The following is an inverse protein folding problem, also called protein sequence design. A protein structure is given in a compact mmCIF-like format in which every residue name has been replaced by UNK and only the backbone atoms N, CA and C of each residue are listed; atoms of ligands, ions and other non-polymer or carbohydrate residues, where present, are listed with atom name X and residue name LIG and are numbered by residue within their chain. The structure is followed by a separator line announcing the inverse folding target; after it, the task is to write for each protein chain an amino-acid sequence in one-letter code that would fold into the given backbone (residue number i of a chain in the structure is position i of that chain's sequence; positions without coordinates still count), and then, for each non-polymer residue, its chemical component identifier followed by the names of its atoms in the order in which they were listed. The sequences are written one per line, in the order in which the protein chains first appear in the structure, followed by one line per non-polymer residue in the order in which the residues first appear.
data_IF_258587414901
#
_entry.id   IF_258587414901
#
_cell.length_a   1.000
_cell.length_b   1.000
_cell.length_c   1.000
_cell.angle_alpha   90.00
_cell.angle_beta   90.00
_cell.angle_gamma   90.00
#
_symmetry.space_group_name_H-M   'P 1'
#
loop_
_entity.id
_entity.type
_entity.pdbx_description
1 polymer ?
#
# COMPACT_ATOMS: atom_id res chain seq x y z
N UNK A 1 6.67 10.52 -19.04
CA UNK A 1 6.25 10.90 -19.78
C UNK A 1 5.34 12.19 -19.23
N UNK A 2 6.38 13.42 -19.28
CA UNK A 2 6.37 14.51 -18.28
C UNK A 2 4.94 15.15 -18.51
N UNK A 3 4.19 15.72 -17.89
CA UNK A 3 3.37 16.50 -18.04
C UNK A 3 3.40 18.05 -18.71
N UNK A 4 3.30 18.57 -20.02
CA UNK A 4 3.38 19.81 -20.51
C UNK A 4 2.29 20.62 -19.83
N UNK A 5 3.37 21.72 -19.34
CA UNK A 5 2.38 22.78 -18.47
C UNK A 5 1.93 23.93 -19.70
N UNK A 6 0.73 23.86 -20.54
CA UNK A 6 0.23 24.62 -21.55
C UNK A 6 -0.76 26.40 -20.34
N UNK A 7 0.15 27.03 -20.31
CA UNK A 7 -0.33 29.04 -20.28
C UNK A 7 -1.59 28.76 -19.88
N UNK A 8 -2.51 29.56 -19.01
CA UNK A 8 -4.00 29.59 -19.16
C UNK A 8 -4.22 30.82 -18.57
N UNK A 9 -5.05 31.40 -18.79
CA UNK A 9 -5.52 33.34 -18.41
C UNK A 9 -6.43 33.26 -17.29
N UNK A 10 -6.80 34.22 -16.51
CA UNK A 10 -6.62 34.82 -14.85
C UNK A 10 -8.33 33.36 -14.59
N UNK A 11 -9.42 34.02 -15.22
CA UNK A 11 -10.48 33.05 -15.11
C UNK A 11 -10.27 31.27 -15.64
N UNK A 12 -9.46 30.60 -16.08
CA UNK A 12 -9.61 29.69 -15.93
C UNK A 12 -8.55 28.95 -14.92
N UNK A 13 -7.94 29.87 -14.39
CA UNK A 13 -7.08 29.26 -13.18
C UNK A 13 -7.41 28.95 -12.31
N UNK A 14 -9.13 29.45 -12.00
CA UNK A 14 -9.68 29.11 -10.83
C UNK A 14 -10.53 27.67 -11.14
N UNK A 15 -10.92 27.72 -12.54
CA UNK A 15 -11.88 26.47 -12.51
C UNK A 15 -10.98 25.30 -12.89
N UNK A 16 -9.33 25.50 -12.84
CA UNK A 16 -8.30 24.72 -13.41
C UNK A 16 -8.04 24.28 -11.50
N UNK A 17 -8.04 25.60 -10.75
CA UNK A 17 -7.37 24.71 -9.56
C UNK A 17 -8.69 24.00 -8.53
N UNK A 18 -9.80 24.77 -9.23
CA UNK A 18 -10.74 23.48 -8.46
C UNK A 18 -11.08 22.38 -8.25
N UNK A 19 -11.03 22.48 -10.35
CA UNK A 19 -10.76 20.59 -10.49
C UNK A 19 -9.18 20.01 -9.97
N UNK A 20 -8.16 20.42 -10.34
CA UNK A 20 -6.98 19.90 -9.20
C UNK A 20 -7.39 19.39 -7.88
N UNK A 21 -8.05 20.67 -7.57
CA UNK A 21 -7.68 20.76 -5.82
C UNK A 21 -9.33 19.37 -5.53
N UNK A 22 -10.18 18.91 -6.38
CA UNK A 22 -11.21 18.13 -6.23
C UNK A 22 -10.62 16.56 -6.49
N UNK A 23 -9.81 16.90 -8.06
CA UNK A 23 -8.69 15.51 -8.19
C UNK A 23 -7.45 15.10 -7.27
N UNK A 24 -7.12 16.10 -6.27
CA UNK A 24 -6.47 15.51 -5.61
C UNK A 24 -6.76 15.12 -4.55
N UNK A 25 -8.18 15.33 -4.17
CA UNK A 25 -8.81 14.87 -3.12
C UNK A 25 -9.63 13.46 -3.43
N UNK A 26 -10.26 12.72 -4.44
CA UNK A 26 -10.79 12.03 -5.00
C UNK A 26 -10.11 10.95 -5.40
N UNK A 27 -9.33 10.59 -6.50
CA UNK A 27 -8.14 9.56 -7.43
C UNK A 27 -6.47 10.32 -7.25
N UNK A 28 -6.00 10.58 -6.70
CA UNK A 28 -4.61 10.28 -7.02
C UNK A 28 -4.23 8.74 -6.78
N UNK A 29 -4.38 8.35 -8.02
CA UNK A 29 -3.97 6.89 -8.08
C UNK A 29 -2.52 7.25 -8.48
N UNK A 30 -1.48 6.86 -7.97
CA UNK A 30 -0.12 6.84 -8.53
C UNK A 30 0.62 5.29 -9.15
N UNK A 31 0.28 5.52 -10.47
CA UNK A 31 0.28 3.70 -10.90
C UNK A 31 1.63 4.34 -11.85
N UNK A 32 2.30 3.50 -11.57
CA UNK A 32 3.74 3.03 -12.78
C UNK A 32 4.80 3.59 -12.27
N UNK A 33 5.97 3.22 -11.85
CA UNK A 33 7.31 4.15 -11.45
C UNK A 33 7.82 3.30 -10.77
N UNK A 34 9.37 3.76 -10.69
CA UNK A 34 10.47 3.95 -9.33
C UNK A 34 9.96 4.23 -8.50
N UNK A 35 9.32 5.68 -8.52
CA UNK A 35 9.50 6.41 -7.15
C UNK A 35 7.70 7.18 -6.97
N UNK A 36 7.19 6.86 -6.15
CA UNK A 36 5.83 7.29 -5.77
C UNK A 36 5.52 7.91 -4.53
N UNK A 37 7.09 8.19 -4.36
CA UNK A 37 6.73 8.94 -2.99
C UNK A 37 5.49 10.08 -2.71
N UNK A 38 5.09 10.76 -3.59
CA UNK A 38 4.12 11.73 -3.26
C UNK A 38 2.61 11.11 -3.40
N UNK A 39 2.56 9.88 -3.64
CA UNK A 39 1.83 9.11 -2.95
C UNK A 39 0.78 8.84 -1.57
N UNK A 40 -0.24 9.22 -1.37
CA UNK A 40 -0.26 9.05 -0.03
C UNK A 40 -1.68 8.46 -0.01
N UNK A 41 -2.32 8.16 -1.24
CA UNK A 41 -4.13 7.45 -1.28
C UNK A 41 -3.41 6.53 -1.61
N UNK A 42 -3.64 5.81 -2.74
CA UNK A 42 -2.97 4.26 -3.31
C UNK A 42 -2.41 4.57 -4.67
N UNK A 43 -1.30 3.74 -4.12
CA UNK A 43 -0.19 3.09 -5.07
C UNK A 43 -0.50 1.91 -5.65
N UNK A 44 -0.11 2.17 -7.27
CA UNK A 44 -0.63 0.90 -7.95
C UNK A 44 0.76 0.59 -8.46
N UNK A 45 1.75 -0.32 -9.25
CA UNK A 45 2.78 -0.84 -9.78
C UNK A 45 3.93 -0.29 -9.68
N UNK A 46 4.42 0.42 -8.74
CA UNK A 46 5.39 1.45 -8.31
C UNK A 46 6.29 0.91 -7.32
N UNK A 47 7.48 1.19 -7.71
CA UNK A 47 8.76 0.21 -6.80
C UNK A 47 8.65 1.05 -5.39
N UNK A 48 8.37 2.26 -5.20
CA UNK A 48 8.43 3.02 -4.10
C UNK A 48 7.61 4.10 -3.58
N UNK A 49 6.39 3.40 -2.45
CA UNK A 49 4.96 3.97 -2.01
C UNK A 49 4.95 4.25 -0.66
N UNK A 50 6.41 4.91 -0.46
CA UNK A 50 6.78 4.91 1.45
C UNK A 50 5.55 5.68 1.94
N UNK A 51 4.27 6.80 1.49
CA UNK A 51 3.46 6.93 2.24
C UNK A 51 1.89 6.57 1.63
N UNK A 52 1.86 5.97 0.65
CA UNK A 52 0.11 5.50 0.65
C UNK A 52 -0.47 4.41 1.77
N UNK A 53 -1.59 4.60 1.79
CA UNK A 53 -2.79 4.37 2.03
C UNK A 53 -2.34 3.42 1.98
N UNK A 54 -2.80 2.37 0.73
CA UNK A 54 -3.10 1.19 0.12
C UNK A 54 -1.78 1.00 -1.37
N UNK A 55 -1.29 -0.34 -1.20
CA UNK A 55 -0.52 -0.74 -1.90
C UNK A 55 -0.94 -1.84 -2.98
N UNK A 56 -0.61 -1.50 -3.87
CA UNK A 56 -1.19 -3.10 -5.19
C UNK A 56 0.24 -2.72 -5.96
N UNK A 57 0.53 -4.46 -6.22
CA UNK A 57 1.77 -4.38 -6.73
C UNK A 57 2.81 -3.30 -7.07
N UNK A 58 3.08 -3.43 -5.66
CA UNK A 58 3.81 -1.95 -5.01
C UNK A 58 5.05 -2.33 -4.23
N UNK A 59 6.17 -1.76 -4.09
CA UNK A 59 7.22 -1.85 -3.34
C UNK A 59 7.35 -0.46 -2.14
N UNK A 60 8.25 -0.89 -1.07
CA UNK A 60 8.41 0.30 -0.35
C UNK A 60 7.30 0.66 0.53
N UNK A 61 5.77 -0.29 0.66
CA UNK A 61 4.91 0.46 1.42
C UNK A 61 4.59 0.52 3.38
N UNK A 62 5.51 0.97 3.21
CA UNK A 62 6.15 1.67 4.83
C UNK A 62 4.77 2.34 5.68
N UNK A 63 4.25 2.64 4.86
CA UNK A 63 2.55 3.45 5.99
C UNK A 63 1.22 2.52 5.48
N UNK A 64 1.54 1.76 4.62
CA UNK A 64 0.04 1.22 3.97
C UNK A 64 -0.64 0.23 4.79
N UNK A 65 -1.92 1.00 5.15
CA UNK A 65 -3.11 -0.15 5.98
C UNK A 65 -2.86 -1.22 5.29
N UNK A 66 -3.20 -1.48 3.70
CA UNK A 66 -3.52 -2.55 3.22
C UNK A 66 -2.48 -2.49 2.19
N UNK A 67 -1.90 -4.25 2.21
CA UNK A 67 -0.73 -4.32 1.24
C UNK A 67 -1.27 -5.55 0.12
N UNK A 68 -1.57 -5.60 -1.23
CA UNK A 68 -1.75 -6.59 -2.38
C UNK A 68 -0.49 -6.69 -3.37
N UNK A 69 0.00 -8.08 -3.27
CA UNK A 69 1.24 -8.31 -4.01
C UNK A 69 2.51 -7.57 -4.30
N UNK A 70 3.19 -6.82 -2.41
CA UNK A 70 3.31 -5.71 -2.37
C UNK A 70 4.40 -6.03 -1.42
N UNK A 71 5.74 -5.52 -1.23
CA UNK A 71 7.15 -5.59 -0.06
C UNK A 71 7.08 -4.05 0.91
N UNK A 72 7.65 -4.36 1.79
CA UNK A 72 8.24 -3.81 2.75
C UNK A 72 7.09 -3.11 3.67
N UNK A 73 5.61 -3.74 4.00
CA UNK A 73 4.59 -3.77 4.30
C UNK A 73 4.16 -3.48 5.92
N UNK A 74 5.51 -2.86 6.33
CA UNK A 74 5.88 -2.98 8.08
C UNK A 74 4.50 -2.49 8.47
N UNK A 75 3.64 -1.45 8.74
CA UNK A 75 2.51 -0.96 9.34
C UNK A 75 1.40 -1.34 8.44
N UNK A 76 1.38 -2.62 7.42
CA UNK A 76 -0.11 -2.97 6.89
C UNK A 76 -0.82 -3.79 7.57
N UNK A 77 -2.42 -3.67 8.27
CA UNK A 77 -3.04 -4.08 8.95
C UNK A 77 -3.67 -5.33 8.17
N UNK A 78 -3.69 -5.62 7.04
CA UNK A 78 -3.80 -6.18 6.47
C UNK A 78 -2.79 -6.47 4.90
N UNK A 79 -2.69 -7.62 5.08
CA UNK A 79 -1.51 -8.12 4.07
C UNK A 79 -2.04 -9.59 3.12
N UNK A 80 -1.96 -9.13 1.76
CA UNK A 80 -2.46 -10.42 0.84
C UNK A 80 -1.49 -10.86 -0.19
N UNK A 81 -0.79 -11.52 0.09
CA UNK A 81 0.34 -12.18 -1.09
C UNK A 81 1.32 -10.87 -1.20
N UNK A 82 1.80 -10.60 0.37
CA UNK A 82 2.44 -9.69 0.16
C UNK A 82 3.74 -9.92 1.64
N UNK A 83 4.75 -9.02 1.74
CA UNK A 83 5.93 -9.05 2.31
C UNK A 83 6.46 -8.52 3.29
N UNK A 84 7.12 -8.73 4.55
CA UNK A 84 7.21 -7.61 5.73
C UNK A 84 5.99 -7.31 6.55
N UNK A 85 5.22 -8.39 6.75
CA UNK A 85 3.76 -7.60 7.00
C UNK A 85 3.85 -7.49 8.84
N UNK A 86 4.88 -7.27 9.40
CA UNK A 86 5.63 -7.12 10.68
C UNK A 86 4.18 -6.50 11.74
N UNK A 87 3.08 -5.50 11.60
CA UNK A 87 2.12 -4.43 11.96
C UNK A 87 0.76 -5.71 11.60
N UNK A 88 0.44 -6.62 10.95
CA UNK A 88 -0.59 -7.40 9.92
C UNK A 88 -1.26 -7.68 11.42
N UNK A 89 -2.69 -7.64 11.00
CA UNK A 89 -3.70 -8.47 11.94
C UNK A 89 -4.00 -9.16 11.63
N UNK A 90 -4.21 -9.48 10.00
CA UNK A 90 -4.51 -10.01 8.97
C UNK A 90 -3.46 -10.52 7.44
N UNK A 91 -3.32 -11.67 7.53
CA UNK A 91 -2.15 -11.95 6.61
C UNK A 91 -2.42 -13.58 6.04
N UNK A 92 -2.50 -13.24 4.88
CA UNK A 92 -2.71 -13.98 3.80
C UNK A 92 -2.01 -14.43 2.87
N UNK A 93 -1.60 -15.96 2.43
CA UNK A 93 -0.57 -15.90 1.50
C UNK A 93 0.68 -14.80 1.85
N UNK A 94 1.42 -14.68 2.92
CA UNK A 94 2.07 -13.47 2.89
C UNK A 94 3.72 -13.75 4.37
N UNK A 95 3.93 -13.08 4.11
CA UNK A 95 5.51 -13.42 4.89
C UNK A 95 5.64 -12.07 6.06
N UNK A 96 6.52 -13.11 7.21
CA UNK A 96 6.84 -11.82 8.47
C UNK A 96 5.70 -11.36 9.11
N UNK A 97 4.70 -12.08 9.38
CA UNK A 97 3.20 -11.49 9.99
C UNK A 97 3.53 -12.13 11.19
N UNK A 98 4.25 -11.46 11.83
CA UNK A 98 4.42 -11.53 13.67
C UNK A 98 3.43 -11.30 14.16
N UNK A 99 2.71 -10.24 14.07
CA UNK A 99 1.86 -9.62 15.04
C UNK A 99 0.08 -10.26 14.60
N UNK A 100 -0.22 -11.21 13.38
CA UNK A 100 -0.88 -11.00 13.04
C UNK A 100 -1.62 -12.13 13.64
N UNK A 101 -2.86 -11.93 14.12
CA UNK A 101 -4.07 -13.29 14.80
C UNK A 101 -4.76 -13.87 13.98
N UNK A 102 -4.46 -13.98 12.42
CA UNK A 102 -4.88 -14.58 11.22
C UNK A 102 -4.44 -14.56 10.35
N UNK A 103 -3.32 -16.14 10.42
CA UNK A 103 -2.75 -16.70 9.34
C UNK A 103 -3.41 -17.63 8.37
N UNK A 104 -3.43 -17.21 6.71
CA UNK A 104 -3.63 -18.32 6.16
C UNK A 104 -2.54 -18.65 5.37
N UNK A 105 -1.76 -19.63 4.67
CA UNK A 105 -0.66 -19.55 3.56
C UNK A 105 0.66 -19.05 3.91
N UNK A 106 0.76 -18.61 5.25
CA UNK A 106 1.48 -17.50 6.09
C UNK A 106 2.78 -18.01 6.69
N UNK A 107 3.75 -17.34 6.80
CA UNK A 107 4.98 -17.54 7.53
C UNK A 107 5.04 -16.57 8.30
N UNK A 108 5.69 -16.74 9.76
CA UNK A 108 6.47 -16.32 10.97
C UNK A 108 5.25 -15.27 11.88
N UNK A 109 4.12 -16.47 11.95
CA UNK A 109 3.11 -15.71 12.43
C UNK A 109 3.18 -15.81 14.33
N UNK A 110 3.55 -15.47 14.56
CA UNK A 110 3.77 -15.72 16.17
C UNK A 110 2.80 -15.51 17.32
N UNK A 111 1.85 -14.44 16.88
CA UNK A 111 0.88 -14.13 17.61
C UNK A 111 -1.06 -14.64 17.02
N UNK A 112 -0.38 -15.88 16.24
CA UNK A 112 -1.85 -16.00 15.90
C UNK A 112 -2.79 -17.05 16.33
N UNK A 113 -3.89 -16.72 16.32
CA UNK A 113 -4.98 -17.31 17.29
C UNK A 113 -5.42 -18.06 16.27
N UNK A 114 -5.58 -18.21 14.87
CA UNK A 114 -6.36 -18.46 13.31
C UNK A 114 -5.20 -18.76 12.53
N UNK A 115 -4.85 -20.05 12.44
CA UNK A 115 -3.30 -20.36 11.82
C UNK A 115 -3.92 -21.52 10.90
N UNK A 116 -3.77 -21.37 9.79
CA UNK A 116 -4.05 -22.07 8.28
C UNK A 116 -3.26 -22.00 7.37
N UNK A 117 -2.38 -23.43 7.08
CA UNK A 117 -1.23 -23.67 6.52
C UNK A 117 -0.04 -23.15 6.73
N UNK A 118 -0.07 -22.54 7.90
CA UNK A 118 0.73 -21.31 7.92
C UNK A 118 1.86 -21.78 9.05
N UNK A 119 3.21 -20.97 8.79
CA UNK A 119 3.94 -21.45 9.96
C UNK A 119 4.33 -20.59 10.78
N UNK A 120 5.51 -20.95 12.52
CA UNK A 120 5.91 -20.03 12.85
C UNK A 120 4.38 -19.63 13.76
N UNK A 121 3.41 -19.88 14.21
CA UNK A 121 2.23 -20.36 15.06
C UNK A 121 2.82 -20.64 16.26
N UNK A 122 1.65 -20.03 17.75
CA UNK A 122 2.26 -20.24 19.04
C UNK A 122 1.22 -21.03 19.38
N UNK A 123 2.10 -22.49 19.53
CA UNK A 123 1.69 -24.02 19.66
C UNK A 123 1.71 -25.35 19.00
N UNK A 124 2.27 -25.10 17.39
CA UNK A 124 2.32 -25.43 16.22
C UNK A 124 4.38 -25.87 16.23
#
# INVERSE_FOLDING_TARGET
MAFKTCAFTKSWLVVAVIVMCLCTGYYCQCTGGSDCTSCTSACTGCGNCPNAQTCTNSGNCLNAQTCTTSSNCNRATTCTNSQDCFAATTCTSSTNCHTATTCINSTNCHAATTCINSSGCPGH
#
